data_IF_352727600559
#
_entry.id   IF_352727600559
#
_cell.length_a   1.000
_cell.length_b   1.000
_cell.length_c   1.000
_cell.angle_alpha   90.00
_cell.angle_beta   90.00
_cell.angle_gamma   90.00
#
_symmetry.space_group_name_H-M   'P 1'
#
loop_
_entity.id
_entity.type
_entity.pdbx_description
1 polymer ?
#
# COMPACT_ATOMS: atom_id res chain seq x y z
N UNK A 1 12.79 42.08 -44.01
CA UNK A 1 11.19 41.28 -43.45
C UNK A 1 11.55 40.12 -42.94
N UNK A 2 12.90 39.06 -43.18
CA UNK A 2 13.45 38.35 -42.06
C UNK A 2 13.17 39.21 -40.49
N UNK A 3 13.58 39.95 -40.14
CA UNK A 3 13.69 40.99 -39.18
C UNK A 3 12.16 40.85 -38.02
N UNK A 4 11.39 41.13 -38.85
CA UNK A 4 10.39 41.18 -38.84
C UNK A 4 9.67 39.62 -38.36
N UNK A 5 9.81 38.42 -38.97
CA UNK A 5 9.93 37.22 -38.39
C UNK A 5 10.03 36.69 -37.16
N UNK A 6 11.37 36.74 -37.31
CA UNK A 6 12.65 36.38 -36.19
C UNK A 6 12.01 37.33 -35.03
N UNK A 7 11.62 38.47 -34.98
CA UNK A 7 11.24 39.26 -33.86
C UNK A 7 9.82 38.60 -32.94
N UNK A 8 8.68 38.44 -34.18
CA UNK A 8 7.64 37.18 -33.70
C UNK A 8 7.71 36.38 -33.61
N UNK A 9 8.39 35.56 -33.56
CA UNK A 9 8.85 34.17 -33.30
C UNK A 9 9.67 34.15 -31.91
N UNK A 10 10.23 35.37 -32.16
CA UNK A 10 10.81 35.45 -30.56
C UNK A 10 10.09 36.01 -29.68
N UNK A 11 9.22 36.70 -29.82
CA UNK A 11 7.40 37.49 -28.71
C UNK A 11 6.71 36.10 -28.58
N UNK A 12 6.69 35.78 -29.76
CA UNK A 12 6.00 33.95 -29.30
C UNK A 12 6.57 33.13 -28.57
N UNK A 13 7.47 32.93 -28.18
CA UNK A 13 8.34 31.80 -27.81
C UNK A 13 8.32 32.60 -26.28
N UNK A 14 8.99 33.87 -26.26
CA UNK A 14 8.76 34.73 -24.80
C UNK A 14 7.15 34.32 -23.97
N UNK A 15 6.15 34.42 -24.68
CA UNK A 15 4.76 34.63 -24.12
C UNK A 15 4.47 33.11 -24.00
N UNK A 16 4.65 31.96 -24.48
CA UNK A 16 4.46 30.81 -24.46
C UNK A 16 5.34 30.11 -23.00
N UNK A 17 6.37 30.66 -22.98
CA UNK A 17 7.50 29.83 -22.10
C UNK A 17 6.72 30.71 -20.35
N UNK A 18 6.15 31.80 -20.36
CA UNK A 18 5.59 32.57 -19.22
C UNK A 18 4.34 31.98 -18.54
N UNK A 19 3.42 31.82 -19.87
CA UNK A 19 2.12 31.21 -19.75
C UNK A 19 2.47 29.21 -19.27
N UNK A 20 3.45 28.50 -19.77
CA UNK A 20 4.11 27.72 -19.07
C UNK A 20 3.96 27.37 -17.92
N UNK A 21 5.32 28.68 -17.25
CA UNK A 21 5.89 29.02 -15.78
C UNK A 21 4.61 29.00 -15.19
N UNK A 22 3.81 29.89 -15.60
CA UNK A 22 2.63 30.23 -14.34
C UNK A 22 1.27 28.99 -14.33
N UNK A 23 1.33 28.34 -15.30
CA UNK A 23 0.56 26.88 -15.11
C UNK A 23 1.13 26.38 -14.58
N UNK A 24 2.54 25.88 -14.00
CA UNK A 24 3.21 25.63 -13.72
C UNK A 24 3.70 25.33 -12.28
N UNK A 25 3.24 27.07 -12.16
CA UNK A 25 4.15 26.83 -10.85
C UNK A 25 3.75 25.81 -9.65
N UNK A 26 2.22 25.78 -9.66
CA UNK A 26 1.64 25.21 -8.54
C UNK A 26 2.08 23.35 -8.47
N UNK A 27 2.32 23.05 -9.71
CA UNK A 27 3.23 21.41 -9.82
C UNK A 27 4.43 21.65 -9.00
N UNK A 28 4.99 22.40 -9.82
CA UNK A 28 6.51 22.65 -8.95
C UNK A 28 7.07 22.79 -7.94
N UNK A 29 6.04 23.43 -7.38
CA UNK A 29 6.03 23.70 -5.54
C UNK A 29 5.28 22.05 -4.93
N UNK A 30 4.40 21.58 -5.66
CA UNK A 30 3.51 20.27 -5.14
C UNK A 30 5.31 19.10 -5.28
N UNK A 31 6.08 19.15 -5.92
CA UNK A 31 6.91 18.14 -6.65
C UNK A 31 7.85 18.45 -5.20
N UNK A 32 8.11 19.61 -5.08
CA UNK A 32 9.40 20.33 -4.27
C UNK A 32 8.66 19.79 -2.66
N UNK A 33 7.63 19.91 -2.21
CA UNK A 33 6.89 19.25 -1.43
C UNK A 33 6.97 17.59 -0.83
N UNK A 34 7.07 17.42 -2.55
CA UNK A 34 7.10 15.82 -2.43
C UNK A 34 5.59 15.01 -2.18
N UNK A 35 4.68 15.89 -2.71
CA UNK A 35 3.56 15.19 -3.00
C UNK A 35 3.14 14.36 -3.80
N UNK A 36 4.08 13.60 -4.60
CA UNK A 36 3.93 12.78 -5.68
C UNK A 36 4.93 11.19 -5.31
N UNK A 37 5.89 11.82 -4.64
CA UNK A 37 6.53 10.73 -3.86
C UNK A 37 6.00 9.48 -2.56
N UNK A 38 5.00 9.13 -2.91
CA UNK A 38 4.17 7.95 -2.36
C UNK A 38 3.07 7.49 -3.11
N UNK A 39 2.78 5.79 -2.60
CA UNK A 39 2.02 5.38 -3.41
C UNK A 39 0.90 5.65 -3.76
N UNK A 40 1.07 5.25 -5.23
CA UNK A 40 -0.27 6.36 -6.50
C UNK A 40 -0.01 7.75 -6.97
N UNK A 41 1.31 8.01 -6.46
CA UNK A 41 1.87 9.17 -6.83
C UNK A 41 2.25 9.40 -8.45
N UNK A 42 2.63 8.59 -8.82
CA UNK A 42 2.69 8.62 -10.14
C UNK A 42 1.07 8.84 -11.08
N UNK A 43 -0.36 8.39 -10.85
CA UNK A 43 -1.30 8.71 -11.21
C UNK A 43 -1.52 9.95 -11.08
N UNK A 44 -1.32 10.53 -9.73
CA UNK A 44 -1.87 12.13 -9.58
C UNK A 44 -0.95 12.86 -10.38
N UNK A 45 0.64 12.90 -10.63
CA UNK A 45 1.31 13.61 -11.07
C UNK A 45 0.76 13.70 -12.72
N UNK A 46 0.19 12.52 -13.20
CA UNK A 46 -0.34 12.48 -14.81
C UNK A 46 -1.40 13.33 -15.12
N UNK A 47 -2.66 13.28 -13.64
CA UNK A 47 -3.89 14.12 -13.77
C UNK A 47 -3.43 15.41 -13.74
N UNK A 48 -2.49 15.75 -12.83
CA UNK A 48 -1.90 17.50 -12.87
C UNK A 48 -1.27 17.62 -14.20
N UNK A 49 -0.54 17.16 -14.68
CA UNK A 49 -0.10 17.22 -16.59
C UNK A 49 -1.11 17.47 -17.65
N UNK A 50 -1.79 16.33 -17.38
CA UNK A 50 -3.33 16.57 -17.94
C UNK A 50 -3.67 17.82 -18.01
N UNK A 51 -4.30 18.45 -16.78
CA UNK A 51 -5.06 19.60 -15.95
C UNK A 51 -4.07 20.50 -17.00
N UNK A 52 -3.04 20.82 -16.50
CA UNK A 52 -1.64 21.60 -17.52
C UNK A 52 -2.10 21.94 -18.89
N UNK A 53 -1.36 20.73 -19.44
CA UNK A 53 -2.26 20.33 -20.90
C UNK A 53 -3.52 20.88 -21.95
N UNK A 54 -4.41 20.95 -20.69
CA UNK A 54 -5.84 21.22 -21.02
C UNK A 54 -6.06 22.53 -21.15
N UNK A 55 -5.20 23.28 -19.99
CA UNK A 55 -5.06 24.99 -19.75
C UNK A 55 -4.50 25.44 -20.90
N UNK A 56 -3.24 24.87 -20.83
CA UNK A 56 -2.88 25.39 -21.89
C UNK A 56 -2.80 25.53 -23.64
N UNK A 57 -3.71 24.88 -23.73
CA UNK A 57 -4.66 24.44 -24.97
C UNK A 57 -5.66 25.34 -25.25
N UNK A 58 -6.30 25.83 -23.95
CA UNK A 58 -7.04 26.65 -23.78
C UNK A 58 -6.96 28.11 -23.30
N UNK A 59 -5.55 28.56 -23.89
CA UNK A 59 -5.23 29.66 -23.50
C UNK A 59 -4.90 30.57 -24.76
N UNK A 60 -5.75 31.37 -24.88
CA UNK A 60 -6.05 32.32 -26.43
C UNK A 60 -4.45 33.26 -26.31
N UNK A 61 -4.10 33.84 -27.57
CA UNK A 61 -3.11 34.63 -27.76
C UNK A 61 -1.68 34.09 -27.30
N UNK A 62 -1.30 32.46 -27.47
CA UNK A 62 0.01 31.96 -27.47
C UNK A 62 1.03 32.57 -28.20
N UNK A 63 0.47 32.38 -29.11
CA UNK A 63 1.47 32.70 -31.05
C UNK A 63 1.57 31.14 -31.79
N UNK A 64 2.78 31.58 -32.52
CA UNK A 64 2.83 30.71 -33.77
C UNK A 64 4.33 29.77 -33.05
N UNK A 65 4.78 29.92 -32.36
CA UNK A 65 5.86 28.66 -31.30
C UNK A 65 5.38 27.63 -30.41
N UNK A 66 4.11 28.21 -29.94
CA UNK A 66 2.89 27.56 -29.26
C UNK A 66 3.01 25.79 -28.87
N UNK A 67 3.08 25.28 -30.18
CA UNK A 67 3.64 23.90 -30.28
C UNK A 67 4.80 23.74 -29.80
N UNK A 68 5.89 24.37 -30.07
CA UNK A 68 7.49 23.87 -29.95
C UNK A 68 8.03 24.17 -28.59
N UNK A 69 7.46 25.43 -27.83
CA UNK A 69 7.49 25.39 -26.24
C UNK A 69 6.80 24.23 -25.55
N UNK A 70 5.47 23.89 -25.91
CA UNK A 70 4.90 23.06 -25.32
C UNK A 70 5.60 21.61 -25.47
N UNK A 71 6.14 21.21 -26.21
CA UNK A 71 6.87 20.26 -27.12
C UNK A 71 8.29 20.16 -26.17
N UNK A 72 8.87 21.46 -25.83
CA UNK A 72 10.51 21.09 -25.48
C UNK A 72 9.76 20.94 -23.93
N UNK A 73 8.40 21.75 -23.43
CA UNK A 73 8.40 21.83 -21.71
C UNK A 73 7.89 20.20 -21.22
N UNK A 74 7.03 19.60 -22.44
CA UNK A 74 6.68 17.81 -22.02
C UNK A 74 7.68 17.10 -21.89
N UNK A 75 9.05 17.42 -22.79
CA UNK A 75 10.38 16.80 -22.97
C UNK A 75 11.03 16.96 -21.34
N UNK A 76 10.73 17.87 -21.02
CA UNK A 76 11.46 18.53 -19.66
C UNK A 76 10.61 17.49 -18.68
N UNK A 77 9.31 17.49 -18.67
CA UNK A 77 8.81 16.68 -17.62
C UNK A 77 9.08 15.07 -17.41
N UNK A 78 9.52 14.75 -18.74
CA UNK A 78 9.58 12.93 -18.71
C UNK A 78 10.72 12.76 -17.74
N UNK A 79 11.90 13.45 -17.24
CA UNK A 79 12.67 12.88 -16.53
C UNK A 79 12.26 13.16 -14.72
N UNK A 80 11.52 14.00 -14.90
CA UNK A 80 10.71 14.07 -13.41
C UNK A 80 9.72 12.92 -13.40
N UNK A 81 8.49 12.57 -14.05
CA UNK A 81 7.70 11.80 -14.50
C UNK A 81 8.23 10.20 -14.54
N UNK A 82 9.66 9.87 -14.72
CA UNK A 82 10.42 8.73 -14.70
C UNK A 82 10.99 8.41 -13.09
N UNK A 83 11.35 9.53 -12.52
CA UNK A 83 11.88 9.76 -10.88
C UNK A 83 10.39 9.51 -9.73
N UNK A 84 9.14 10.01 -10.32
CA UNK A 84 8.34 10.31 -9.70
C UNK A 84 7.15 8.42 -9.15
N UNK A 85 7.49 8.00 -10.73
CA UNK A 85 7.10 6.43 -11.10
C UNK A 85 7.63 5.40 -10.62
N UNK A 86 9.33 5.29 -10.84
CA UNK A 86 10.28 4.57 -9.97
C UNK A 86 10.20 4.66 -8.15
N UNK A 87 9.31 5.57 -7.69
CA UNK A 87 9.19 6.31 -6.36
C UNK A 87 8.05 5.48 -5.95
N UNK A 88 7.07 5.76 -6.89
CA UNK A 88 5.61 4.97 -6.37
C UNK A 88 5.77 3.43 -6.76
N UNK A 89 6.34 2.72 -7.58
CA UNK A 89 6.46 1.26 -7.60
C UNK A 89 7.16 0.89 -6.54
N UNK A 90 8.47 1.48 -5.97
CA UNK A 90 9.39 1.02 -5.01
C UNK A 90 8.41 1.08 -3.59
N UNK A 91 7.59 2.07 -3.46
CA UNK A 91 6.69 2.46 -2.39
C UNK A 91 6.48 1.27 -2.35
N UNK A 92 5.22 1.49 -3.37
CA UNK A 92 3.81 0.12 -3.57
C UNK A 92 4.71 -0.96 -3.26
N UNK A 93 5.66 -1.73 -3.89
CA UNK A 93 6.47 -3.01 -3.42
C UNK A 93 6.80 -2.83 -2.16
N UNK A 94 7.21 -2.01 -1.41
CA UNK A 94 7.35 -2.23 0.06
C UNK A 94 6.01 -2.65 0.75
N UNK A 95 5.01 -1.58 0.54
CA UNK A 95 3.49 -1.75 1.46
C UNK A 95 3.36 -3.06 1.12
N UNK A 96 3.42 -3.79 0.23
CA UNK A 96 2.83 -4.78 -0.29
C UNK A 96 3.63 -5.93 0.50
N UNK A 97 4.81 -6.25 0.18
CA UNK A 97 5.85 -6.98 1.37
C UNK A 97 5.53 -7.03 2.63
N UNK A 98 5.33 -5.49 3.19
CA UNK A 98 4.79 -5.45 4.86
C UNK A 98 3.75 -5.94 4.90
N UNK A 99 2.34 -5.94 4.45
CA UNK A 99 1.24 -6.13 4.74
C UNK A 99 1.19 -7.61 4.54
N UNK A 100 2.10 -8.62 3.31
CA UNK A 100 1.83 -10.23 3.28
C UNK A 100 3.04 -10.49 4.83
N UNK A 101 3.84 -9.91 5.17
CA UNK A 101 4.41 -10.47 5.92
C UNK A 101 3.84 -10.21 7.51
N UNK A 102 2.88 -9.26 7.93
CA UNK A 102 2.36 -9.01 8.78
C UNK A 102 0.96 -10.00 8.81
N UNK A 103 0.52 -10.57 7.31
CA UNK A 103 -0.44 -10.97 7.41
C UNK A 103 0.12 -13.04 7.68
N UNK A 104 1.31 -12.82 7.06
CA UNK A 104 2.05 -14.31 7.62
C UNK A 104 2.01 -14.28 9.32
N UNK A 105 2.69 -13.51 9.35
CA UNK A 105 2.84 -13.29 11.05
C UNK A 105 1.71 -13.56 12.34
N UNK A 106 0.40 -12.95 11.67
CA UNK A 106 -0.89 -13.12 12.32
C UNK A 106 -1.25 -14.46 12.22
N UNK A 107 -0.75 -15.04 11.02
CA UNK A 107 -1.74 -16.48 10.33
C UNK A 107 -0.99 -17.72 11.74
N UNK A 108 0.19 -17.42 11.74
CA UNK A 108 1.23 -18.36 12.16
C UNK A 108 0.90 -18.02 14.28
N UNK A 109 0.57 -17.20 14.35
CA UNK A 109 0.20 -16.60 15.94
C UNK A 109 -0.83 -17.09 16.17
N UNK A 110 -1.88 -17.27 15.00
CA UNK A 110 -3.20 -17.87 15.23
C UNK A 110 -3.54 -18.97 15.53
N UNK A 111 -2.83 -20.05 14.55
CA UNK A 111 -2.46 -21.31 14.45
C UNK A 111 -1.36 -21.90 16.08
N UNK A 112 -0.44 -21.18 16.24
CA UNK A 112 0.28 -21.23 17.67
C UNK A 112 -0.74 -21.12 18.63
N UNK A 113 -1.40 -20.49 18.82
CA UNK A 113 -2.50 -20.10 19.93
C UNK A 113 -3.99 -21.37 19.70
N UNK A 114 -4.12 -21.56 18.71
CA UNK A 114 -5.22 -22.81 18.47
C UNK A 114 -4.35 -24.32 19.00
N UNK A 115 -3.04 -24.25 18.13
CA UNK A 115 -2.38 -25.29 19.05
C UNK A 115 -2.32 -25.58 20.29
N UNK A 116 -2.02 -24.80 20.80
CA UNK A 116 -1.61 -24.38 22.82
C UNK A 116 -3.08 -24.76 23.54
N UNK A 117 -4.48 -24.34 22.48
CA UNK A 117 -5.40 -24.58 23.30
C UNK A 117 -5.90 -25.94 23.03
N UNK A 118 -5.71 -26.52 22.12
CA UNK A 118 -6.13 -27.83 21.26
C UNK A 118 -4.98 -28.98 22.60
N UNK A 119 -3.71 -28.59 22.41
CA UNK A 119 -2.65 -28.90 23.58
C UNK A 119 -3.05 -28.93 24.90
N UNK A 120 -3.63 -28.23 25.68
CA UNK A 120 -4.50 -28.08 26.80
C UNK A 120 -5.57 -28.47 27.05
N UNK A 121 -6.46 -28.95 26.36
CA UNK A 121 -7.82 -29.45 26.34
C UNK A 121 -7.72 -31.09 26.54
N UNK A 122 -6.71 -31.39 25.24
CA UNK A 122 -6.44 -32.89 25.13
C UNK A 122 -5.36 -33.55 26.70
N UNK A 123 -4.72 -32.17 27.18
CA UNK A 123 -4.29 -32.74 28.45
C UNK A 123 -5.43 -32.56 29.99
N UNK A 124 -6.36 -31.85 29.69
CA UNK A 124 -7.20 -31.78 30.84
C UNK A 124 -8.02 -33.20 30.56
N UNK A 125 -8.56 -33.44 29.18
CA UNK A 125 -9.03 -34.59 29.30
C UNK A 125 -8.60 -36.04 29.84
N UNK A 126 -7.39 -36.03 29.01
CA UNK A 126 -6.56 -37.43 29.78
C UNK A 126 -6.52 -37.55 31.53
N UNK A 127 -6.17 -35.94 31.96
CA UNK A 127 -6.07 -36.01 32.94
C UNK A 127 -7.70 -37.04 33.84
N UNK A 128 -8.16 -36.04 33.34
CA UNK A 128 -9.94 -36.36 34.28
C UNK A 128 -10.35 -37.79 33.50
N UNK A 129 -9.91 -38.33 32.66
CA UNK A 129 -10.09 -40.19 32.59
C UNK A 129 -9.56 -40.63 33.23
N UNK A 130 -7.85 -40.52 33.52
CA UNK A 130 -7.14 -41.07 34.82
C UNK A 130 -7.67 -40.83 35.89
N UNK A 131 -8.42 -39.55 36.44
CA UNK A 131 -8.92 -39.65 37.66
C UNK A 131 -10.05 -40.28 38.22
N UNK A 132 -11.18 -40.09 36.95
CA UNK A 132 -12.60 -41.41 36.57
C UNK A 132 -11.80 -42.63 36.57
N UNK A 133 -10.92 -43.45 36.21
CA UNK A 133 -10.53 -44.50 36.34
C UNK A 133 -10.06 -45.12 37.55
N UNK A 134 -9.12 -44.35 38.13
CA UNK A 134 -8.73 -44.58 39.76
C UNK A 134 -10.43 -44.51 40.42
N UNK A 135 -10.87 -43.34 40.57
CA UNK A 135 -12.39 -43.37 41.24
C UNK A 135 -12.88 -44.75 40.78
N UNK A 136 -13.05 -45.59 39.69
CA UNK A 136 -14.21 -46.49 39.51
C UNK A 136 -13.31 -47.65 39.97
N UNK A 137 -11.94 -47.58 39.70
CA UNK A 137 -11.71 -48.66 40.60
C UNK A 137 -12.06 -49.20 42.13
N UNK A 138 -11.32 -48.02 42.83
CA UNK A 138 -11.68 -47.52 44.75
C UNK A 138 -12.84 -48.29 44.32
N UNK A 139 -14.19 -47.66 43.77
CA UNK A 139 -15.80 -48.00 43.81
C UNK A 139 -15.86 -49.84 43.85
N UNK A 140 -15.25 -50.09 43.05
CA UNK A 140 -15.66 -51.94 42.75
C UNK A 140 -14.84 -52.58 43.65
N UNK A 141 -13.80 -51.83 43.97
CA UNK A 141 -12.97 -52.96 45.60
C UNK A 141 -13.75 -52.89 46.72
N UNK A 142 -14.43 -51.40 46.93
CA UNK A 142 -14.94 -51.39 48.15
C UNK A 142 -16.42 -52.20 48.07
N UNK A 143 -17.49 -52.18 46.88
CA UNK A 143 -18.32 -53.06 46.05
C UNK A 143 -18.29 -54.41 46.82
N UNK A 144 -16.75 -54.86 45.66
CA UNK A 144 -16.56 -56.23 45.80
C UNK A 144 -16.09 -57.02 47.56
N UNK A 145 -15.22 -55.84 48.87
CA UNK A 145 -15.21 -55.93 49.88
C UNK A 145 -16.52 -56.18 50.55
N UNK A 146 -17.48 -55.07 50.43
CA UNK A 146 -18.86 -55.05 50.91
C UNK A 146 -19.62 -56.33 50.76
N UNK A 147 -19.69 -56.85 49.52
CA UNK A 147 -20.42 -57.88 49.14
C UNK A 147 -20.15 -59.64 49.81
N UNK A 148 -18.72 -59.50 49.97
CA UNK A 148 -17.94 -60.75 50.68
C UNK A 148 -18.16 -60.49 51.92
N UNK A 149 -18.23 -59.18 53.15
CA UNK A 149 -18.54 -59.10 53.91
C UNK A 149 -20.15 -59.81 54.54
N UNK A 150 -21.19 -59.40 53.35
CA UNK A 150 -22.33 -59.93 53.50
C UNK A 150 -22.94 -61.37 53.01
N UNK A 151 -21.74 -62.15 52.40
CA UNK A 151 -21.95 -63.07 52.18
C UNK A 151 -21.71 -64.59 52.85
N UNK A 152 -20.98 -63.44 54.26
CA UNK A 152 -20.54 -64.89 55.12
C UNK A 152 -20.74 -64.16 56.52
N UNK A 153 -21.97 -63.08 56.77
CA UNK A 153 -22.59 -62.76 57.95
C UNK A 153 -24.15 -63.60 57.44
#
# INVERSE_FOLDING_TARGET
>A
MEEFSELNESKSTERCQIIIQQLCAPLDQRISQGEFLKPGGHMLFLEEKRTIMAKYDTTPHKGLKSLEVLQEFMNNLKAIEATILQADESLTAKEKQIAESQAEAEAAKTQSQILKKHKRSLHKSLANQKKSYELHKKMLIEKMESDRRNLIA
#
